data_IF_179407929454
#
_entry.id   IF_179407929454
#
_cell.length_a   1.000
_cell.length_b   1.000
_cell.length_c   1.000
_cell.angle_alpha   90.00
_cell.angle_beta   90.00
_cell.angle_gamma   90.00
#
_symmetry.space_group_name_H-M   'P 1'
#
loop_
_entity.id
_entity.type
_entity.pdbx_description
1 polymer ?
#
# COMPACT_ATOMS: atom_id res chain seq x y z
N UNK A 1 -59.80 -11.34 -30.09
CA UNK A 1 -59.33 -11.66 -31.43
C UNK A 1 -58.73 -12.47 -32.01
N UNK A 2 -58.77 -13.49 -32.90
CA UNK A 2 -57.81 -14.63 -32.98
C UNK A 2 -56.89 -13.86 -33.72
N UNK A 3 -55.61 -13.71 -33.47
CA UNK A 3 -54.52 -13.26 -33.86
C UNK A 3 -53.80 -13.86 -34.98
N UNK A 4 -54.59 -13.48 -36.71
CA UNK A 4 -54.24 -13.94 -37.70
C UNK A 4 -52.51 -14.17 -37.79
N UNK A 5 -51.75 -15.57 -38.19
CA UNK A 5 -50.65 -15.59 -38.42
C UNK A 5 -50.30 -14.76 -39.65
N UNK A 6 -48.89 -13.92 -40.03
CA UNK A 6 -48.84 -13.41 -41.14
C UNK A 6 -48.86 -14.73 -41.79
N UNK A 7 -49.11 -14.34 -43.56
CA UNK A 7 -48.78 -15.70 -44.39
C UNK A 7 -47.35 -15.55 -44.53
N UNK A 8 -46.95 -16.74 -44.83
CA UNK A 8 -45.58 -17.39 -45.21
C UNK A 8 -45.69 -17.30 -46.59
N UNK A 9 -45.00 -16.44 -47.16
CA UNK A 9 -44.53 -16.52 -48.19
C UNK A 9 -43.40 -15.52 -48.47
N UNK A 10 -42.33 -15.40 -49.22
CA UNK A 10 -41.26 -14.59 -49.10
C UNK A 10 -41.46 -13.42 -49.83
N UNK A 11 -41.31 -12.21 -48.66
CA UNK A 11 -41.92 -11.11 -48.57
C UNK A 11 -41.47 -10.40 -50.17
N UNK A 12 -40.80 -10.97 -51.03
CA UNK A 12 -40.31 -10.38 -52.30
C UNK A 12 -40.69 -11.04 -53.08
N UNK A 13 -41.55 -10.13 -53.78
CA UNK A 13 -42.19 -10.50 -55.10
C UNK A 13 -41.15 -10.98 -56.57
N UNK A 14 -41.66 -11.62 -57.25
CA UNK A 14 -40.70 -12.18 -58.35
C UNK A 14 -40.22 -10.94 -59.26
N UNK A 15 -39.38 -10.43 -59.40
CA UNK A 15 -38.53 -9.15 -59.43
C UNK A 15 -38.14 -10.04 -61.17
N UNK A 16 -37.98 -9.08 -62.33
CA UNK A 16 -37.35 -9.60 -63.86
C UNK A 16 -37.24 -8.01 -64.66
N UNK A 17 -35.99 -7.73 -63.50
CA UNK A 17 -35.59 -6.28 -64.13
C UNK A 17 -35.77 -6.31 -65.85
N UNK A 18 -34.70 -7.79 -66.22
CA UNK A 18 -33.86 -7.83 -67.50
C UNK A 18 -35.08 -7.61 -68.59
N UNK A 19 -35.96 -7.16 -68.42
CA UNK A 19 -37.50 -7.08 -69.44
C UNK A 19 -37.69 -6.02 -69.53
N UNK A 20 -37.41 -5.51 -71.02
CA UNK A 20 -37.91 -3.95 -71.50
C UNK A 20 -39.45 -3.60 -71.28
N UNK A 21 -40.28 -4.47 -71.49
CA UNK A 21 -41.63 -4.40 -71.31
C UNK A 21 -42.01 -3.74 -70.10
N UNK A 22 -42.67 -2.23 -70.19
CA UNK A 22 -43.11 -1.04 -69.22
C UNK A 22 -45.06 -1.49 -69.27
N UNK A 23 -45.43 -2.18 -70.03
CA UNK A 23 -47.03 -2.24 -70.50
C UNK A 23 -48.17 -2.92 -69.85
N UNK A 24 -48.73 -1.96 -68.72
CA UNK A 24 -49.25 -2.36 -67.98
C UNK A 24 -48.81 -2.49 -66.36
N UNK A 25 -49.95 -2.52 -65.53
CA UNK A 25 -49.74 -2.37 -63.86
C UNK A 25 -48.63 -3.73 -63.38
N UNK A 26 -48.99 -5.13 -64.14
CA UNK A 26 -48.20 -5.89 -63.84
C UNK A 26 -47.18 -6.28 -64.11
N UNK A 27 -46.56 -5.56 -65.59
CA UNK A 27 -45.32 -5.23 -65.62
C UNK A 27 -44.63 -4.27 -65.41
N UNK A 28 -45.11 -3.51 -65.07
CA UNK A 28 -44.44 -1.96 -63.89
C UNK A 28 -44.27 -2.36 -62.81
N UNK A 29 -44.83 -3.35 -62.02
CA UNK A 29 -43.98 -3.78 -60.57
C UNK A 29 -43.62 -5.23 -60.92
N UNK A 30 -42.95 -5.45 -62.12
CA UNK A 30 -41.96 -6.71 -62.16
C UNK A 30 -40.21 -6.31 -62.38
N UNK A 31 -40.61 -5.49 -63.43
CA UNK A 31 -39.76 -4.67 -64.39
C UNK A 31 -39.08 -3.60 -64.14
N UNK A 32 -40.01 -2.87 -63.60
CA UNK A 32 -38.93 -1.30 -62.83
C UNK A 32 -38.39 -1.43 -61.81
N UNK A 33 -37.06 -1.58 -61.29
CA UNK A 33 -36.80 -1.55 -60.29
C UNK A 33 -36.74 -0.29 -59.41
N UNK A 34 -37.52 -0.22 -58.71
CA UNK A 34 -37.49 0.98 -57.34
C UNK A 34 -36.53 0.44 -56.19
N UNK A 35 -35.41 -0.74 -56.08
CA UNK A 35 -35.21 -0.75 -54.93
C UNK A 35 -34.02 0.35 -54.40
N UNK A 36 -33.25 0.88 -55.39
CA UNK A 36 -32.69 2.21 -55.23
C UNK A 36 -33.43 3.20 -54.23
N UNK A 37 -34.79 3.91 -54.84
CA UNK A 37 -35.27 4.67 -54.34
C UNK A 37 -36.15 4.49 -52.50
N UNK A 38 -36.53 3.14 -52.38
CA UNK A 38 -36.98 2.37 -51.50
C UNK A 38 -35.54 2.18 -49.79
N UNK A 39 -34.37 1.77 -50.90
CA UNK A 39 -33.51 2.06 -49.65
C UNK A 39 -33.22 3.16 -49.62
N UNK A 40 -33.01 4.56 -50.26
CA UNK A 40 -33.04 5.55 -49.81
C UNK A 40 -34.06 6.35 -49.00
N UNK A 41 -35.12 6.03 -49.21
CA UNK A 41 -36.18 6.42 -48.44
C UNK A 41 -35.87 5.56 -46.37
N UNK A 42 -35.53 4.06 -46.76
CA UNK A 42 -35.21 3.37 -45.24
C UNK A 42 -34.15 3.88 -44.77
N UNK A 43 -33.17 4.41 -45.14
CA UNK A 43 -31.57 5.01 -44.91
C UNK A 43 -32.19 6.06 -44.30
N UNK A 44 -32.96 7.20 -45.15
CA UNK A 44 -33.23 8.66 -44.74
C UNK A 44 -34.26 8.71 -43.48
N UNK A 45 -35.23 7.56 -43.44
CA UNK A 45 -35.87 7.18 -42.57
C UNK A 45 -35.03 6.53 -40.96
N UNK A 46 -34.25 5.75 -41.29
CA UNK A 46 -33.17 5.67 -40.09
C UNK A 46 -32.45 6.34 -39.50
N UNK A 47 -32.26 7.45 -40.67
CA UNK A 47 -31.27 8.78 -39.92
C UNK A 47 -31.93 9.16 -39.22
N UNK A 48 -33.39 10.19 -39.37
CA UNK A 48 -34.33 10.45 -38.99
C UNK A 48 -34.89 10.08 -37.72
N UNK A 49 -34.82 8.87 -37.44
CA UNK A 49 -35.23 7.79 -36.57
C UNK A 49 -33.60 8.13 -35.34
N UNK A 50 -32.57 8.11 -35.88
CA UNK A 50 -31.04 8.22 -34.73
C UNK A 50 -30.98 9.68 -34.42
N UNK A 51 -31.46 10.36 -34.68
CA UNK A 51 -31.27 11.83 -34.63
C UNK A 51 -31.61 13.03 -36.11
N UNK A 52 -32.13 12.74 -37.15
CA UNK A 52 -31.43 13.33 -38.22
C UNK A 52 -30.79 13.47 -38.98
N UNK A 53 -31.40 14.21 -40.30
CA UNK A 53 -29.83 13.75 -41.71
C UNK A 53 -28.75 14.47 -41.32
N UNK A 54 -27.48 13.69 -41.72
CA UNK A 54 -26.43 14.16 -41.20
C UNK A 54 -25.77 15.56 -42.60
N UNK A 55 -26.57 15.35 -43.29
CA UNK A 55 -26.00 16.01 -44.76
C UNK A 55 -26.87 17.98 -44.56
N UNK A 56 -28.35 17.53 -43.13
CA UNK A 56 -28.68 18.92 -43.31
C UNK A 56 -28.04 19.65 -41.94
N UNK A 57 -27.08 18.77 -40.92
CA UNK A 57 -26.71 19.47 -39.90
C UNK A 57 -25.59 20.33 -39.84
N UNK A 58 -25.51 21.33 -39.47
CA UNK A 58 -24.01 22.47 -39.57
C UNK A 58 -23.12 21.24 -39.03
N UNK A 59 -21.97 22.07 -39.00
CA UNK A 59 -20.74 21.72 -38.69
C UNK A 59 -20.55 22.01 -37.17
N UNK A 60 -21.34 23.01 -36.74
CA UNK A 60 -20.84 23.24 -35.48
C UNK A 60 -21.91 22.12 -34.49
N UNK A 61 -22.75 21.32 -34.66
CA UNK A 61 -23.97 20.14 -33.90
C UNK A 61 -22.92 19.29 -34.31
N UNK A 62 -22.32 18.82 -35.12
CA UNK A 62 -21.75 17.50 -35.82
C UNK A 62 -20.08 17.31 -34.68
N UNK A 63 -19.54 18.43 -34.89
CA UNK A 63 -18.05 18.50 -34.29
C UNK A 63 -17.71 19.88 -33.17
N UNK A 64 -17.68 19.38 -32.17
CA UNK A 64 -17.55 19.84 -30.45
C UNK A 64 -15.96 19.63 -30.38
N UNK A 65 -14.73 20.29 -30.42
CA UNK A 65 -13.80 20.75 -29.57
C UNK A 65 -13.77 20.95 -28.15
N UNK A 66 -13.49 19.66 -27.31
CA UNK A 66 -13.58 19.57 -25.85
C UNK A 66 -12.16 20.29 -25.29
N UNK A 67 -12.24 21.36 -25.33
CA UNK A 67 -10.74 22.21 -24.58
C UNK A 67 -10.64 21.84 -22.71
N UNK A 68 -11.92 21.65 -22.49
CA UNK A 68 -12.04 21.97 -20.73
C UNK A 68 -13.05 20.54 -20.02
N UNK A 69 -12.94 20.28 -18.95
CA UNK A 69 -13.60 18.72 -18.64
C UNK A 69 -14.93 19.59 -18.22
N UNK A 70 -16.03 18.89 -18.64
CA UNK A 70 -17.23 19.56 -18.25
C UNK A 70 -17.33 18.94 -16.34
N UNK A 71 -17.39 19.90 -15.92
CA UNK A 71 -17.78 19.44 -14.16
C UNK A 71 -19.69 18.49 -14.21
N UNK A 72 -20.44 19.22 -14.23
CA UNK A 72 -21.41 18.68 -14.35
C UNK A 72 -21.99 17.20 -15.21
N UNK A 73 -21.02 16.60 -16.15
CA UNK A 73 -21.28 15.27 -16.14
C UNK A 73 -20.65 14.49 -15.02
N UNK A 74 -19.80 14.86 -13.93
CA UNK A 74 -19.62 14.17 -12.92
C UNK A 74 -20.47 14.21 -11.72
N UNK A 75 -21.41 15.30 -12.01
CA UNK A 75 -23.04 15.43 -11.02
C UNK A 75 -23.53 14.79 -11.50
N UNK A 76 -23.92 14.66 -12.68
CA UNK A 76 -25.12 13.71 -13.38
C UNK A 76 -24.50 12.44 -13.71
N UNK A 77 -23.78 12.00 -13.78
CA UNK A 77 -23.33 10.68 -13.60
C UNK A 77 -22.32 9.92 -12.15
N UNK A 78 -23.19 9.89 -11.11
CA UNK A 78 -22.72 9.10 -10.04
C UNK A 78 -21.81 7.97 -10.50
N UNK A 79 -20.76 7.58 -9.58
CA UNK A 79 -19.97 7.29 -9.82
C UNK A 79 -20.51 5.29 -9.79
N UNK A 80 -21.73 5.13 -9.35
CA UNK A 80 -22.76 4.24 -8.97
C UNK A 80 -23.70 3.86 -9.46
N UNK A 81 -23.94 4.41 -10.92
CA UNK A 81 -24.64 4.10 -11.83
C UNK A 81 -24.38 2.51 -12.41
N UNK A 82 -25.09 1.80 -12.06
CA UNK A 82 -25.29 0.01 -12.34
C UNK A 82 -25.80 0.34 -13.17
N UNK A 83 -25.19 -0.22 -14.82
CA UNK A 83 -25.77 -0.63 -16.09
C UNK A 83 -27.43 -0.39 -15.45
N UNK A 84 -27.93 0.30 -16.43
CA UNK A 84 -29.73 0.25 -16.28
C UNK A 84 -29.90 -1.21 -16.75
N UNK A 85 -31.17 -2.21 -16.22
CA UNK A 85 -31.60 -3.40 -17.17
C UNK A 85 -31.30 -2.90 -18.58
N UNK A 86 -31.17 -4.16 -18.86
CA UNK A 86 -31.23 -3.91 -20.48
C UNK A 86 -32.97 -3.54 -21.03
N UNK A 87 -33.30 -4.06 -20.35
CA UNK A 87 -35.31 -3.78 -20.33
C UNK A 87 -35.21 -2.09 -20.15
N UNK A 88 -34.66 -1.45 -19.46
CA UNK A 88 -34.72 -0.17 -18.63
C UNK A 88 -33.79 0.35 -20.57
N UNK A 89 -33.14 -0.56 -20.32
CA UNK A 89 -32.16 0.40 -21.87
C UNK A 89 -32.70 0.55 -22.85
N UNK A 90 -33.37 -0.60 -22.94
CA UNK A 90 -34.59 -0.85 -24.69
C UNK A 90 -35.80 0.23 -24.51
N UNK A 91 -35.95 0.21 -23.28
CA UNK A 91 -37.33 1.34 -23.13
C UNK A 91 -36.89 2.74 -23.11
N UNK A 92 -35.70 3.20 -22.67
CA UNK A 92 -35.28 4.50 -23.08
C UNK A 92 -34.37 4.89 -24.37
N UNK A 93 -34.21 3.52 -25.12
CA UNK A 93 -33.90 3.91 -26.52
C UNK A 93 -35.19 4.34 -27.47
N UNK A 94 -35.68 5.65 -27.10
CA UNK A 94 -36.73 6.47 -27.79
C UNK A 94 -35.76 7.39 -28.66
N UNK A 95 -36.98 7.14 -30.25
CA UNK A 95 -36.48 7.30 -31.80
C UNK A 95 -36.56 9.35 -31.40
N UNK A 96 -35.88 9.78 -32.08
CA UNK A 96 -35.61 11.64 -32.02
C UNK A 96 -37.30 12.30 -32.47
N UNK A 97 -37.92 11.25 -33.37
CA UNK A 97 -39.32 11.47 -33.87
C UNK A 97 -39.98 11.39 -32.66
N UNK A 98 -41.18 12.34 -32.55
CA UNK A 98 -42.07 12.30 -30.95
C UNK A 98 -43.26 11.30 -31.51
N UNK A 99 -43.31 10.29 -31.20
CA UNK A 99 -44.65 9.66 -31.46
C UNK A 99 -45.98 10.43 -31.93
N UNK A 100 -46.10 9.78 -33.05
CA UNK A 100 -47.52 9.92 -33.70
C UNK A 100 -48.44 9.87 -32.58
N UNK A 101 -49.55 11.02 -32.27
CA UNK A 101 -50.35 11.13 -31.44
C UNK A 101 -51.55 10.56 -31.13
N UNK A 102 -52.31 9.40 -30.61
CA UNK A 102 -52.86 8.51 -30.93
C UNK A 102 -54.66 9.07 -30.17
N UNK A 103 -54.74 10.34 -29.93
CA UNK A 103 -55.62 10.62 -29.83
C UNK A 103 -56.27 11.93 -31.07
N UNK A 104 -57.04 11.13 -31.36
CA UNK A 104 -58.42 12.31 -32.50
C UNK A 104 -58.41 13.41 -31.12
N UNK A 105 -57.94 14.63 -31.64
CA UNK A 105 -57.87 15.63 -30.98
C UNK A 105 -59.47 15.90 -31.80
N UNK A 106 -60.84 16.85 -30.44
CA UNK A 106 -61.38 17.20 -31.11
C UNK A 106 -60.81 18.95 -30.96
N UNK A 107 -61.00 19.61 -32.07
CA UNK A 107 -60.24 20.71 -32.22
C UNK A 107 -60.21 21.76 -31.29
N UNK A 108 -58.75 21.51 -31.17
CA UNK A 108 -58.53 21.91 -29.41
C UNK A 108 -58.86 24.02 -29.88
N UNK A 109 -59.42 24.83 -29.22
CA UNK A 109 -59.88 26.00 -29.33
C UNK A 109 -58.42 26.86 -29.57
N UNK A 110 -57.30 26.04 -29.13
CA UNK A 110 -56.07 26.98 -29.02
C UNK A 110 -54.92 26.62 -30.24
N UNK A 111 -55.78 25.72 -31.76
CA UNK A 111 -55.26 25.54 -32.67
C UNK A 111 -56.20 26.20 -33.97
N UNK A 112 -57.11 26.79 -33.78
CA UNK A 112 -58.11 27.41 -34.68
C UNK A 112 -57.80 28.72 -34.37
N UNK A 113 -57.31 29.04 -34.90
CA UNK A 113 -56.45 30.42 -35.47
C UNK A 113 -54.54 30.93 -35.53
N UNK A 114 -54.42 30.98 -37.00
CA UNK A 114 -52.99 31.56 -37.21
C UNK A 114 -53.57 33.24 -37.63
N UNK A 115 -54.00 33.66 -36.42
CA UNK A 115 -53.52 35.20 -36.94
C UNK A 115 -53.24 35.93 -35.78
N UNK A 116 -51.81 36.77 -36.15
CA UNK A 116 -51.32 37.42 -35.16
C UNK A 116 -50.47 36.73 -33.77
N UNK A 117 -49.26 36.78 -33.83
CA UNK A 117 -48.44 36.14 -32.80
C UNK A 117 -48.54 36.45 -30.92
N UNK A 118 -49.78 37.16 -30.69
CA UNK A 118 -49.81 37.54 -29.34
C UNK A 118 -50.54 36.84 -28.99
N UNK A 119 -49.51 35.39 -27.85
CA UNK A 119 -50.23 35.25 -26.94
C UNK A 119 -51.25 35.75 -25.78
N UNK A 120 -52.57 35.03 -25.05
CA UNK A 120 -52.53 35.89 -24.42
C UNK A 120 -52.01 35.93 -22.98
N UNK A 121 -51.93 36.75 -22.43
CA UNK A 121 -51.16 36.52 -20.99
C UNK A 121 -52.39 36.31 -20.14
N UNK A 122 -52.11 35.30 -19.34
CA UNK A 122 -53.25 34.56 -18.36
C UNK A 122 -53.01 35.95 -17.40
N UNK A 123 -54.64 36.29 -17.37
CA UNK A 123 -54.81 37.43 -16.28
C UNK A 123 -54.92 37.03 -15.20
N UNK A 124 -53.84 36.97 -14.17
CA UNK A 124 -53.88 36.55 -12.64
C UNK A 124 -55.29 37.23 -12.51
N UNK A 125 -56.13 36.63 -11.62
CA UNK A 125 -56.69 36.25 -10.78
C UNK A 125 -56.68 37.23 -9.55
N UNK A 126 -57.03 38.56 -9.45
CA UNK A 126 -56.97 39.55 -8.60
C UNK A 126 -57.33 39.07 -7.29
N UNK A 127 -58.08 38.25 -7.00
CA UNK A 127 -58.86 37.88 -5.55
C UNK A 127 -57.85 36.69 -4.97
N UNK A 128 -57.30 35.74 -5.85
CA UNK A 128 -56.82 34.48 -5.17
C UNK A 128 -55.09 34.81 -5.30
N UNK A 129 -54.25 34.42 -4.52
CA UNK A 129 -52.76 34.32 -4.30
C UNK A 129 -52.27 32.71 -4.13
N UNK A 130 -51.89 32.55 -5.20
CA UNK A 130 -51.57 31.29 -5.31
C UNK A 130 -50.16 30.78 -4.36
N UNK A 131 -50.95 29.44 -4.10
CA UNK A 131 -50.07 28.48 -2.54
C UNK A 131 -48.53 29.08 -3.03
N UNK A 132 -47.99 29.18 -4.13
CA UNK A 132 -46.74 29.48 -4.38
C UNK A 132 -46.27 30.80 -3.94
N UNK A 133 -46.73 31.73 -3.76
CA UNK A 133 -46.98 33.27 -3.95
C UNK A 133 -47.05 33.31 -2.16
N UNK A 134 -47.78 32.38 -1.27
CA UNK A 134 -48.43 32.37 0.31
C UNK A 134 -46.66 31.63 0.49
N UNK A 135 -46.35 30.36 -0.22
CA UNK A 135 -45.17 29.99 0.23
C UNK A 135 -43.78 31.35 0.37
N UNK A 136 -43.66 31.93 -0.99
CA UNK A 136 -42.56 33.07 -1.17
C UNK A 136 -42.68 34.30 0.09
N UNK A 137 -43.79 34.45 0.25
CA UNK A 137 -44.39 35.57 1.48
C UNK A 137 -44.13 35.21 2.47
N UNK A 138 -44.39 34.16 2.98
CA UNK A 138 -43.83 33.47 4.58
C UNK A 138 -42.29 33.28 4.68
N UNK A 139 -41.47 32.52 3.57
CA UNK A 139 -40.40 32.60 3.77
C UNK A 139 -39.78 33.95 3.51
N UNK A 140 -40.27 35.07 3.13
CA UNK A 140 -39.75 36.67 3.14
C UNK A 140 -40.13 36.73 4.41
N UNK A 141 -41.32 36.51 4.86
CA UNK A 141 -41.45 36.86 6.58
C UNK A 141 -40.54 36.41 7.54
N UNK A 142 -40.59 35.27 7.16
CA UNK A 142 -39.09 34.58 7.66
C UNK A 142 -37.88 34.97 7.98
N UNK A 143 -37.91 36.22 7.25
CA UNK A 143 -35.94 36.61 7.06
C UNK A 143 -35.49 36.09 5.92
N UNK A 144 -35.71 34.91 5.26
CA UNK A 144 -35.30 34.95 3.83
C UNK A 144 -35.72 35.02 2.67
N UNK A 145 -35.24 36.40 2.36
CA UNK A 145 -35.40 36.97 1.12
C UNK A 145 -34.95 36.20 0.24
N UNK A 146 -35.38 36.46 -1.42
CA UNK A 146 -34.32 35.84 -1.92
C UNK A 146 -32.82 36.93 -2.63
N UNK A 147 -32.97 38.16 -2.18
CA UNK A 147 -31.33 38.74 -2.19
C UNK A 147 -30.44 38.14 -1.42
N UNK A 148 -30.82 37.69 0.23
CA UNK A 148 -30.05 37.29 1.00
C UNK A 148 -29.38 36.66 0.50
N UNK A 149 -27.64 36.75 0.10
CA UNK A 149 -27.03 35.11 0.16
C UNK A 149 -26.77 35.07 1.88
N UNK A 150 -27.04 34.53 2.32
CA UNK A 150 -25.68 34.01 3.33
C UNK A 150 -24.87 33.52 2.86
N UNK A 151 -23.90 34.23 3.27
CA UNK A 151 -22.19 33.80 3.04
C UNK A 151 -22.04 32.38 3.60
N UNK A 152 -22.63 31.45 3.69
CA UNK A 152 -22.00 30.00 4.38
C UNK A 152 -20.46 29.68 3.85
N UNK A 153 -19.64 30.30 4.95
CA UNK A 153 -18.35 29.75 4.41
C UNK A 153 -18.34 28.14 4.61
N UNK A 154 -17.53 27.58 3.55
CA UNK A 154 -17.64 26.28 3.05
C UNK A 154 -16.60 25.40 3.98
N UNK A 155 -17.48 25.34 5.60
CA UNK A 155 -16.39 24.35 6.23
C UNK A 155 -16.89 23.42 6.24
N UNK A 156 -16.81 22.84 5.17
CA UNK A 156 -17.64 21.54 4.69
C UNK A 156 -16.49 20.55 5.01
N UNK A 157 -16.09 19.72 5.40
CA UNK A 157 -15.52 18.77 5.57
C UNK A 157 -15.91 17.31 4.16
N UNK A 158 -15.26 17.35 3.02
CA UNK A 158 -15.72 16.19 2.51
C UNK A 158 -15.44 14.99 2.63
N UNK A 159 -14.97 14.27 3.90
CA UNK A 159 -14.79 12.92 4.58
C UNK A 159 -15.42 12.93 5.63
N UNK A 160 -16.01 13.91 6.14
CA UNK A 160 -17.26 13.80 7.72
C UNK A 160 -18.53 13.31 7.29
N UNK A 161 -18.83 12.40 8.19
CA UNK A 161 -20.59 11.59 7.73
C UNK A 161 -21.00 12.92 7.91
N UNK A 162 -21.97 13.29 6.53
CA UNK A 162 -23.40 14.38 7.16
C UNK A 162 -24.28 14.42 8.39
N UNK A 163 -23.57 15.17 9.20
CA UNK A 163 -24.17 15.46 10.48
C UNK A 163 -25.59 15.06 10.60
N UNK A 164 -26.40 15.51 8.94
CA UNK A 164 -27.93 15.58 8.71
C UNK A 164 -28.28 13.68 9.09
N UNK A 165 -27.27 12.64 8.70
CA UNK A 165 -27.95 11.62 8.62
C UNK A 165 -27.12 10.69 10.97
N UNK A 166 -26.03 11.34 11.24
CA UNK A 166 -26.37 11.61 12.54
C UNK A 166 -28.24 12.04 13.46
N UNK A 167 -28.81 13.13 13.00
CA UNK A 167 -29.49 13.43 13.43
C UNK A 167 -30.50 12.45 12.99
N UNK A 168 -30.87 12.21 12.13
CA UNK A 168 -31.85 11.63 11.27
C UNK A 168 -31.92 9.99 11.77
N UNK A 169 -30.73 9.79 12.34
CA UNK A 169 -30.63 8.19 12.90
C UNK A 169 -31.15 8.14 14.49
N UNK A 170 -30.43 9.65 15.12
CA UNK A 170 -31.04 10.26 16.69
C UNK A 170 -32.38 10.57 16.36
N UNK A 171 -33.29 11.35 15.40
CA UNK A 171 -34.75 11.51 15.53
C UNK A 171 -35.25 9.96 15.02
N UNK A 172 -34.82 8.86 14.55
CA UNK A 172 -35.69 7.73 14.04
C UNK A 172 -35.51 6.91 15.53
N UNK A 173 -34.32 7.25 16.58
CA UNK A 173 -34.40 6.59 17.42
C UNK A 173 -35.42 7.19 18.43
N UNK A 174 -35.97 8.40 18.32
CA UNK A 174 -36.64 8.50 19.37
C UNK A 174 -38.09 9.04 19.24
N UNK A 175 -38.28 8.28 18.00
CA UNK A 175 -39.80 7.97 16.86
C UNK A 175 -39.77 6.87 17.06
N UNK A 176 -39.23 5.84 17.28
CA UNK A 176 -39.45 4.58 16.94
C UNK A 176 -38.59 3.81 18.42
N UNK A 177 -38.86 4.76 19.83
CA UNK A 177 -38.69 4.12 20.72
C UNK A 177 -39.43 2.40 21.41
N UNK A 178 -40.06 2.06 20.89
CA UNK A 178 -41.11 0.95 20.81
C UNK A 178 -40.29 -0.38 20.19
N UNK A 179 -39.46 -0.29 19.12
CA UNK A 179 -39.00 -0.93 18.26
C UNK A 179 -37.61 -1.55 19.09
N UNK A 180 -37.08 -3.11 19.82
CA UNK A 180 -35.83 -2.92 19.96
C UNK A 180 -34.68 -2.83 19.10
N UNK A 181 -34.01 -2.31 19.74
CA UNK A 181 -32.13 -1.04 19.23
C UNK A 181 -31.44 -2.11 18.05
N UNK A 182 -31.81 -2.79 17.13
CA UNK A 182 -31.18 -3.00 16.55
C UNK A 182 -29.46 -3.35 17.04
N UNK A 183 -28.97 -4.65 17.34
CA UNK A 183 -27.72 -4.52 17.96
C UNK A 183 -26.98 -4.84 17.24
N UNK A 184 -25.70 -3.97 16.24
CA UNK A 184 -24.77 -4.23 16.18
C UNK A 184 -23.63 -5.13 16.46
N UNK A 185 -23.30 -6.37 15.81
CA UNK A 185 -22.11 -7.20 16.61
C UNK A 185 -20.92 -6.55 16.80
N UNK A 186 -20.99 -6.63 18.22
CA UNK A 186 -19.62 -6.15 19.12
C UNK A 186 -18.52 -6.30 18.54
N UNK A 187 -17.58 -5.22 18.09
CA UNK A 187 -16.68 -5.23 17.64
C UNK A 187 -15.74 -6.13 18.45
N UNK A 188 -14.62 -6.21 18.08
CA UNK A 188 -13.35 -6.82 18.55
C UNK A 188 -12.52 -5.86 19.53
N UNK A 189 -11.98 -5.63 20.93
CA UNK A 189 -11.43 -4.58 21.44
C UNK A 189 -10.23 -4.66 20.99
N UNK A 190 -9.44 -5.11 19.95
CA UNK A 190 -8.38 -5.18 19.48
C UNK A 190 -8.22 -3.75 17.93
N UNK A 191 -9.55 -3.39 17.86
CA UNK A 191 -10.03 -2.76 16.22
C UNK A 191 -9.76 -1.62 17.29
N UNK A 192 -9.82 -0.99 18.50
CA UNK A 192 -9.59 0.49 19.12
C UNK A 192 -8.52 0.20 19.70
N UNK A 193 -7.71 -0.78 19.62
CA UNK A 193 -6.17 -0.26 20.29
C UNK A 193 -5.15 0.21 19.21
N UNK A 194 -4.55 1.51 19.41
CA UNK A 194 -3.69 1.90 18.50
C UNK A 194 -2.28 1.38 18.52
N UNK A 195 -1.63 1.33 17.14
CA UNK A 195 -0.59 0.64 17.12
C UNK A 195 0.90 1.09 18.02
N UNK A 196 1.61 -0.56 17.91
CA UNK A 196 2.63 0.13 18.82
C UNK A 196 3.59 0.40 18.66
N UNK A 197 4.51 1.94 18.91
CA UNK A 197 5.27 2.56 18.04
C UNK A 197 7.10 1.37 18.64
N UNK A 198 7.88 2.03 17.38
CA UNK A 198 9.23 0.82 17.61
C UNK A 198 10.07 2.01 18.74
N UNK A 199 9.67 3.04 19.03
CA UNK A 199 10.27 3.86 19.50
C UNK A 199 10.53 3.30 21.01
N UNK A 200 11.87 3.53 21.53
CA UNK A 200 12.41 2.90 22.90
C UNK A 200 11.22 4.19 24.11
N UNK A 201 10.83 5.42 24.06
CA UNK A 201 9.97 5.76 24.76
C UNK A 201 8.87 5.62 24.70
N UNK A 202 8.41 4.33 23.39
CA UNK A 202 7.12 4.26 23.09
C UNK A 202 5.74 5.39 23.33
N UNK A 203 6.28 7.04 22.92
CA UNK A 203 5.62 7.47 22.37
C UNK A 203 5.07 7.43 20.89
N UNK A 204 4.26 8.08 20.58
CA UNK A 204 3.28 7.54 18.95
C UNK A 204 4.17 8.89 18.31
N UNK A 205 5.49 8.45 17.21
CA UNK A 205 5.55 9.53 16.11
C UNK A 205 4.97 10.21 15.45
N UNK A 206 5.02 11.51 15.15
CA UNK A 206 3.97 12.12 14.57
C UNK A 206 4.31 11.67 12.38
N UNK A 207 3.05 11.55 11.84
CA UNK A 207 3.09 11.34 10.79
C UNK A 207 4.23 11.87 10.10
N UNK A 208 4.19 13.07 9.82
CA UNK A 208 5.61 13.66 9.10
C UNK A 208 6.65 14.35 10.16
N UNK A 209 7.68 14.04 10.46
CA UNK A 209 8.68 14.94 11.78
C UNK A 209 8.91 16.06 11.02
N UNK A 210 8.87 16.92 12.17
CA UNK A 210 9.34 18.29 11.62
C UNK A 210 10.85 18.18 11.33
N UNK A 211 10.98 19.11 10.66
CA UNK A 211 12.46 19.48 10.06
C UNK A 211 13.20 20.35 10.77
N UNK A 212 14.79 20.22 11.26
CA UNK A 212 15.14 21.30 11.54
C UNK A 212 15.69 22.45 11.26
N UNK A 213 16.21 23.72 11.78
CA UNK A 213 16.85 24.96 10.84
C UNK A 213 17.73 23.88 10.16
N UNK A 214 18.94 23.27 10.70
CA UNK A 214 19.96 22.64 9.94
C UNK A 214 19.52 22.30 8.44
N UNK A 215 18.47 21.74 8.37
CA UNK A 215 17.48 21.19 6.79
C UNK A 215 17.46 21.89 5.50
N UNK A 216 17.37 23.62 6.35
CA UNK A 216 16.86 24.43 5.32
C UNK A 216 17.60 24.49 4.40
N UNK A 217 17.75 25.25 3.09
CA UNK A 217 18.23 25.41 1.68
C UNK A 217 19.68 25.69 2.12
N UNK A 218 19.39 27.09 3.24
CA UNK A 218 20.21 27.64 3.68
C UNK A 218 20.13 27.76 5.25
N UNK A 219 20.89 27.28 5.51
CA UNK A 219 20.91 26.83 6.79
C UNK A 219 22.01 27.89 7.34
N UNK A 220 22.28 28.14 8.81
CA UNK A 220 22.88 28.92 10.07
C UNK A 220 24.31 27.89 9.86
N UNK A 221 25.63 28.21 9.84
CA UNK A 221 26.81 28.34 9.53
C UNK A 221 26.57 27.33 11.02
N UNK A 222 27.05 27.67 11.61
CA UNK A 222 26.69 26.74 13.09
C UNK A 222 26.17 25.34 13.10
N UNK A 223 24.62 25.31 12.62
CA UNK A 223 23.62 24.36 12.64
C UNK A 223 24.07 23.29 11.64
N UNK A 224 24.54 24.07 10.20
CA UNK A 224 25.06 22.99 9.46
C UNK A 224 26.50 22.72 9.31
N UNK A 225 27.10 23.29 10.45
CA UNK A 225 28.69 22.21 10.53
C UNK A 225 28.74 21.43 11.61
N UNK A 226 27.57 21.80 13.23
CA UNK A 226 27.44 20.51 13.62
C UNK A 226 26.95 19.56 13.08
N UNK A 227 25.77 19.69 12.16
CA UNK A 227 25.29 18.29 11.46
C UNK A 227 26.09 17.77 10.66
N UNK A 228 26.85 18.66 9.95
CA UNK A 228 27.90 17.84 8.86
C UNK A 228 28.97 16.92 9.86
N UNK A 229 29.37 17.24 10.50
CA UNK A 229 30.31 16.61 11.93
C UNK A 229 29.81 15.54 12.16
N UNK A 230 28.55 15.70 12.77
CA UNK A 230 28.22 14.38 12.94
C UNK A 230 27.58 13.09 12.13
N UNK A 231 26.89 13.42 11.13
CA UNK A 231 27.18 12.84 9.68
C UNK A 231 28.39 12.37 9.79
N UNK A 232 29.68 12.98 9.49
CA UNK A 232 30.93 12.69 9.23
C UNK A 232 31.43 11.62 10.22
N UNK A 233 30.68 11.82 11.34
CA UNK A 233 31.19 10.79 12.66
C UNK A 233 30.53 9.59 12.35
N UNK A 234 29.36 9.70 12.23
CA UNK A 234 28.51 8.00 11.86
C UNK A 234 29.30 7.44 10.72
N UNK A 235 28.95 7.79 9.83
CA UNK A 235 30.23 7.61 8.38
C UNK A 235 31.16 6.47 8.75
N UNK A 236 32.23 7.74 9.44
CA UNK A 236 33.70 7.34 9.77
C UNK A 236 33.54 6.03 10.77
N UNK A 237 32.13 5.86 11.98
CA UNK A 237 32.25 5.02 12.75
C UNK A 237 31.84 3.47 11.89
N UNK A 238 30.83 3.75 10.96
CA UNK A 238 30.38 2.52 10.22
C UNK A 238 31.45 1.98 9.07
N UNK A 239 31.93 3.04 8.58
CA UNK A 239 33.86 2.43 7.81
C UNK A 239 34.77 1.52 9.03
N UNK A 240 34.86 2.09 9.84
CA UNK A 240 35.67 1.52 10.99
C UNK A 240 34.91 0.05 11.40
N UNK A 241 33.56 -0.26 11.36
CA UNK A 241 33.17 -1.10 12.13
C UNK A 241 33.26 -2.28 10.90
N UNK A 242 32.94 -2.00 9.52
CA UNK A 242 33.39 -2.58 8.57
C UNK A 242 34.79 -3.27 8.38
N UNK A 243 35.67 -2.31 8.32
CA UNK A 243 37.28 -2.77 8.72
C UNK A 243 37.65 -4.00 9.90
N UNK A 244 36.80 -3.52 10.79
CA UNK A 244 36.85 -4.46 11.68
C UNK A 244 36.33 -5.57 11.98
N UNK A 245 35.56 -5.83 11.45
CA UNK A 245 34.61 -6.86 11.15
C UNK A 245 35.30 -7.91 9.54
N UNK A 246 35.74 -7.23 8.67
CA UNK A 246 36.85 -7.94 7.99
C UNK A 246 38.08 -8.85 8.32
N UNK A 247 38.58 -7.62 9.75
CA UNK A 247 39.91 -8.37 10.09
C UNK A 247 39.67 -9.23 10.79
N UNK A 248 38.14 -9.26 11.69
CA UNK A 248 37.72 -10.39 12.51
C UNK A 248 38.14 -11.87 11.70
N UNK A 249 37.38 -11.15 10.62
CA UNK A 249 37.31 -12.16 9.32
C UNK A 249 38.06 -12.95 9.24
N UNK A 250 39.45 -12.29 8.62
CA UNK A 250 40.42 -12.71 8.37
C UNK A 250 41.16 -12.94 9.31
N UNK A 251 41.19 -13.02 10.47
CA UNK A 251 42.25 -13.61 12.17
C UNK A 251 41.37 -14.70 12.26
N UNK A 252 40.00 -15.22 11.70
CA UNK A 252 39.03 -16.29 11.96
C UNK A 252 39.77 -17.23 10.71
N UNK A 253 39.88 -16.84 9.64
CA UNK A 253 40.31 -17.63 8.38
C UNK A 253 41.51 -18.21 9.02
N UNK A 254 42.40 -17.14 8.88
CA UNK A 254 44.34 -17.62 9.78
C UNK A 254 43.42 -18.55 10.23
N UNK A 255 43.24 -18.51 11.78
CA UNK A 255 43.04 -19.32 12.76
C UNK A 255 42.74 -20.58 12.67
N UNK A 256 41.70 -21.13 11.48
CA UNK A 256 41.15 -22.07 10.77
C UNK A 256 41.84 -22.63 10.08
N UNK A 257 42.97 -22.15 9.16
CA UNK A 257 43.92 -22.77 8.45
C UNK A 257 44.64 -23.03 8.96
N UNK A 258 45.19 -22.42 10.07
CA UNK A 258 46.71 -22.49 11.05
C UNK A 258 45.82 -24.08 11.72
N UNK A 259 44.90 -24.27 12.40
CA UNK A 259 44.14 -25.35 13.12
C UNK A 259 44.16 -26.64 12.19
N UNK A 260 43.89 -26.29 10.89
CA UNK A 260 43.63 -27.25 9.77
C UNK A 260 44.86 -27.85 9.46
N UNK A 261 45.79 -27.02 8.86
CA UNK A 261 47.13 -27.48 8.93
C UNK A 261 47.54 -28.28 10.25
N UNK A 262 47.23 -27.99 11.46
CA UNK A 262 47.88 -28.50 12.25
C UNK A 262 46.81 -30.24 12.61
N UNK A 263 45.96 -30.37 11.99
CA UNK A 263 45.21 -31.18 12.43
C UNK A 263 45.74 -32.02 11.07
N UNK A 264 45.60 -31.53 9.83
CA UNK A 264 46.83 -32.11 8.87
C UNK A 264 47.90 -33.05 9.27
N UNK A 265 48.77 -32.00 9.89
CA UNK A 265 50.24 -32.45 9.81
C UNK A 265 49.82 -33.68 11.02
N UNK A 266 49.07 -33.73 11.72
CA UNK A 266 48.88 -34.42 13.36
C UNK A 266 47.57 -35.62 12.25
N UNK A 267 47.38 -35.71 11.46
CA UNK A 267 46.61 -36.99 10.84
C UNK A 267 48.08 -37.67 9.97
N UNK A 268 48.84 -37.03 9.00
CA UNK A 268 49.35 -37.09 8.45
C UNK A 268 50.48 -37.86 9.31
N UNK A 269 50.77 -37.51 10.64
CA UNK A 269 51.79 -38.01 11.61
C UNK A 269 51.30 -39.51 12.33
N UNK A 270 49.44 -39.23 12.16
CA UNK A 270 49.16 -40.75 12.46
C UNK A 270 49.42 -41.67 11.62
N UNK A 271 48.75 -41.17 9.80
CA UNK A 271 49.33 -42.29 9.29
C UNK A 271 50.52 -42.19 8.98
N UNK A 272 51.78 -41.94 8.93
CA UNK A 272 53.06 -42.50 9.39
C UNK A 272 53.38 -43.29 10.24
N UNK A 273 52.67 -43.10 11.43
CA UNK A 273 52.50 -44.06 13.16
C UNK A 273 51.81 -45.36 12.80
N UNK A 274 50.61 -45.07 11.63
CA UNK A 274 49.95 -46.62 10.98
C UNK A 274 50.69 -47.54 10.23
N UNK A 275 51.18 -46.97 9.62
CA UNK A 275 52.10 -47.60 8.46
C UNK A 275 53.40 -47.65 9.04
N UNK A 276 54.05 -47.40 10.06
CA UNK A 276 55.07 -48.01 10.83
C UNK A 276 54.33 -49.44 11.37
N UNK A 277 53.57 -49.79 12.35
CA UNK A 277 53.22 -50.56 13.04
C UNK A 277 52.79 -52.19 12.56
N UNK A 278 52.23 -51.57 11.05
CA UNK A 278 51.81 -52.64 10.33
C UNK A 278 53.36 -53.32 9.62
N UNK A 279 54.54 -52.53 9.66
CA UNK A 279 55.68 -52.81 9.19
C UNK A 279 56.44 -53.71 9.85
N UNK A 280 56.40 -53.79 11.15
CA UNK A 280 57.03 -54.51 12.06
C UNK A 280 56.77 -55.88 12.22
N UNK A 281 56.35 -56.26 11.24
CA UNK A 281 57.00 -58.08 11.25
C UNK A 281 57.29 -58.49 9.91
N UNK A 282 58.52 -57.99 9.58
CA UNK A 282 59.50 -58.95 8.68
C UNK A 282 60.93 -58.45 9.05
N UNK A 283 61.85 -59.02 8.99
CA UNK A 283 62.92 -59.62 9.67
C UNK A 283 64.15 -58.44 9.33
N UNK A 284 65.02 -58.28 9.91
CA UNK A 284 66.28 -57.54 9.16
C UNK A 284 67.31 -58.00 11.20
N UNK A 285 68.11 -59.11 11.20
CA UNK A 285 69.49 -59.01 11.55
C UNK A 285 69.99 -57.79 10.89
N UNK A 286 71.05 -57.38 11.43
CA UNK A 286 72.25 -57.15 11.60
C UNK A 286 72.75 -55.37 12.52
N UNK A 287 72.99 -55.63 13.72
CA UNK A 287 73.90 -55.09 14.40
C UNK A 287 74.74 -53.86 13.69
N UNK A 288 73.85 -52.55 14.69
CA UNK A 288 74.42 -51.55 14.99
C UNK A 288 74.22 -51.02 16.50
N UNK A 289 74.88 -50.78 17.28
CA UNK A 289 74.65 -49.76 18.78
C UNK A 289 74.38 -48.52 18.66
N UNK A 290 73.49 -47.64 19.82
CA UNK A 290 73.25 -46.77 19.79
C UNK A 290 72.36 -46.18 20.12
N UNK A 291 71.47 -45.88 21.08
CA UNK A 291 70.97 -45.12 21.98
C UNK A 291 68.87 -45.57 21.31
N UNK A 292 68.46 -46.39 21.03
CA UNK A 292 67.36 -46.74 21.25
C UNK A 292 66.67 -46.31 23.15
N UNK A 293 66.15 -45.07 22.94
CA UNK A 293 65.37 -44.39 23.99
C UNK A 293 64.13 -45.44 24.63
N UNK A 294 64.24 -46.56 24.99
CA UNK A 294 63.21 -47.18 25.56
C UNK A 294 62.79 -46.68 26.80
N UNK A 295 62.02 -45.93 26.59
CA UNK A 295 61.26 -45.10 27.62
C UNK A 295 60.62 -46.63 28.71
N UNK A 296 61.24 -47.11 29.51
CA UNK A 296 61.34 -47.84 30.88
C UNK A 296 59.73 -47.66 31.21
N UNK A 297 58.80 -48.81 30.87
CA UNK A 297 57.30 -48.84 31.70
C UNK A 297 57.58 -48.66 32.82
N UNK A 298 56.90 -47.39 33.34
CA UNK A 298 56.96 -47.27 34.57
C UNK A 298 56.85 -48.45 35.39
N UNK A 299 57.36 -48.48 36.67
CA UNK A 299 57.43 -49.43 37.46
C UNK A 299 55.91 -49.28 38.32
N UNK A 300 55.35 -50.49 38.33
CA UNK A 300 53.77 -50.46 39.82
C UNK A 300 54.30 -49.90 41.05
N UNK A 301 53.66 -48.44 41.13
CA UNK A 301 53.55 -47.76 42.14
C UNK A 301 53.32 -48.49 43.71
N UNK A 302 54.25 -48.47 44.57
CA UNK A 302 53.82 -48.80 45.46
C UNK A 302 52.63 -48.32 46.57
N UNK A 303 52.08 -49.50 47.00
CA UNK A 303 50.85 -48.34 47.99
C UNK A 303 50.91 -47.32 49.23
N UNK A 304 52.55 -47.08 49.63
CA UNK A 304 52.85 -45.38 50.23
C UNK A 304 53.00 -44.91 48.85
N UNK A 305 53.33 -45.10 48.03
CA UNK A 305 53.66 -44.02 46.85
C UNK A 305 52.09 -43.62 46.77
N UNK A 306 51.21 -44.23 46.54
CA UNK A 306 49.72 -44.72 45.61
C UNK A 306 48.93 -43.80 47.16
N UNK A 307 49.31 -44.05 47.89
CA UNK A 307 48.74 -42.94 49.35
C UNK A 307 49.27 -41.59 49.47
N UNK A 308 50.71 -41.48 48.79
CA UNK A 308 51.06 -39.77 49.05
C UNK A 308 50.56 -39.05 47.91
N UNK A 309 50.31 -39.90 46.59
CA UNK A 309 49.91 -39.22 45.80
C UNK A 309 48.08 -39.26 45.96
N UNK A 310 47.35 -39.84 46.38
CA UNK A 310 46.39 -39.73 47.03
C UNK A 310 46.01 -38.24 48.00
N UNK A 311 46.85 -38.13 48.88
CA UNK A 311 47.11 -37.09 49.88
C UNK A 311 47.37 -36.18 49.56
N UNK A 312 48.17 -35.84 48.63
CA UNK A 312 48.59 -34.87 47.53
C UNK A 312 47.34 -34.33 46.39
N UNK A 313 46.91 -35.13 46.02
CA UNK A 313 45.31 -35.35 45.03
C UNK A 313 44.41 -33.99 45.84
N UNK A 314 44.30 -34.54 46.74
CA UNK A 314 43.12 -34.39 47.66
C UNK A 314 43.33 -32.98 48.37
N UNK A 315 44.73 -32.52 49.02
CA UNK A 315 44.98 -30.99 48.68
C UNK A 315 45.20 -30.41 47.44
N UNK A 316 45.51 -30.76 47.00
CA UNK A 316 45.18 -30.16 45.29
C UNK A 316 43.53 -29.78 44.98
N UNK A 317 42.95 -30.75 45.08
CA UNK A 317 41.29 -30.54 45.09
C UNK A 317 40.86 -29.70 46.24
N UNK A 318 41.18 -29.71 47.31
CA UNK A 318 40.76 -28.91 48.25
C UNK A 318 40.75 -27.60 48.25
N UNK A 319 42.23 -27.08 48.04
CA UNK A 319 42.91 -25.99 47.38
C UNK A 319 41.67 -25.22 46.28
N UNK A 320 41.56 -26.03 45.32
CA UNK A 320 40.84 -25.56 44.35
C UNK A 320 39.36 -25.15 44.58
N UNK A 321 38.75 -26.51 45.57
CA UNK A 321 37.48 -25.64 45.29
C UNK A 321 37.39 -24.56 46.73
N UNK A 322 38.43 -24.34 47.40
CA UNK A 322 38.62 -23.24 48.02
C UNK A 322 38.38 -21.96 47.54
N UNK A 323 39.65 -21.86 46.10
CA UNK A 323 39.70 -21.12 45.16
C UNK A 323 38.28 -20.92 44.52
N UNK A 324 37.52 -21.71 43.91
CA UNK A 324 36.39 -21.59 43.53
C UNK A 324 35.39 -21.24 44.57
N UNK A 325 35.57 -20.98 45.82
CA UNK A 325 34.54 -20.43 46.92
C UNK A 325 34.63 -19.46 46.75
N UNK A 326 35.94 -18.39 47.23
CA UNK A 326 36.40 -17.70 46.89
C UNK A 326 36.16 -16.75 45.86
N UNK A 327 36.54 -17.15 45.08
CA UNK A 327 35.75 -16.63 43.17
C UNK A 327 34.33 -16.01 43.41
N UNK A 328 33.37 -17.37 43.77
CA UNK A 328 32.48 -17.12 44.35
C UNK A 328 31.07 -15.94 44.71
N UNK A 329 32.22 -15.85 45.88
CA UNK A 329 32.21 -14.88 46.87
C UNK A 329 32.42 -13.37 46.53
N UNK A 330 33.34 -13.48 46.04
CA UNK A 330 33.54 -12.43 45.07
C UNK A 330 33.11 -11.80 44.08
N UNK A 331 32.17 -12.80 43.41
CA UNK A 331 31.06 -12.64 42.15
C UNK A 331 30.30 -11.89 43.40
N UNK A 332 29.89 -12.68 44.13
CA UNK A 332 28.28 -12.52 44.89
C UNK A 332 28.52 -11.14 45.70
N UNK A 333 29.94 -10.57 45.54
CA UNK A 333 29.92 -9.23 46.63
C UNK A 333 30.08 -8.24 45.27
N UNK A 334 30.27 -8.49 43.96
CA UNK A 334 30.61 -7.31 43.09
C UNK A 334 28.88 -7.42 42.70
N UNK A 335 28.22 -8.98 42.53
CA UNK A 335 26.56 -8.41 42.29
C UNK A 335 25.72 -7.81 42.62
N UNK A 336 25.92 -7.71 44.41
CA UNK A 336 25.65 -6.56 45.02
C UNK A 336 26.04 -5.49 45.29
N UNK A 337 27.34 -4.91 44.60
CA UNK A 337 28.15 -3.65 44.25
C UNK A 337 26.77 -3.09 43.07
N UNK A 338 27.26 -4.11 41.90
CA UNK A 338 26.34 -3.77 40.96
C UNK A 338 24.66 -3.74 41.10
N UNK A 339 23.83 -4.19 42.04
CA UNK A 339 22.50 -4.12 42.61
C UNK A 339 22.47 -2.58 42.89
N UNK A 340 23.31 -2.37 44.16
CA UNK A 340 23.26 -0.82 44.79
C UNK A 340 23.77 0.38 43.50
N UNK A 341 24.71 -0.11 42.76
CA UNK A 341 24.99 0.99 41.58
C UNK A 341 23.88 0.95 40.40
N UNK A 342 22.90 0.26 40.28
CA UNK A 342 22.00 0.04 39.79
C UNK A 342 20.24 1.04 40.13
N UNK A 343 19.86 0.49 41.86
CA UNK A 343 19.42 1.49 42.18
C UNK A 343 19.52 2.89 42.74
N UNK A 344 20.87 3.26 42.70
CA UNK A 344 21.14 4.97 42.70
C UNK A 344 21.05 5.33 40.82
N UNK A 345 21.47 4.91 40.29
CA UNK A 345 20.68 5.27 39.01
C UNK A 345 19.63 5.14 38.55
N UNK A 346 18.60 4.14 39.07
CA UNK A 346 17.36 4.21 39.07
C UNK A 346 16.84 5.64 39.84
N UNK A 347 17.46 5.80 41.17
CA UNK A 347 17.09 6.90 41.80
C UNK A 347 17.38 8.58 41.50
N UNK A 348 18.52 8.41 40.26
CA UNK A 348 18.98 9.46 39.59
C UNK A 348 18.26 9.85 38.47
N UNK A 349 17.78 8.47 37.82
CA UNK A 349 16.64 8.69 36.11
C UNK A 349 15.45 9.17 37.07
N UNK A 350 14.95 8.64 38.13
CA UNK A 350 13.42 9.13 38.55
C UNK A 350 13.40 10.44 39.08
N UNK A 351 14.56 11.31 39.55
CA UNK A 351 14.90 12.66 40.08
C UNK A 351 14.56 12.86 38.64
N UNK A 352 15.62 12.95 37.75
CA UNK A 352 16.02 13.44 36.21
C UNK A 352 14.40 13.71 36.33
N UNK A 353 13.50 12.47 35.43
CA UNK A 353 12.26 12.90 35.22
C UNK A 353 11.16 13.02 36.34
N UNK A 354 11.54 13.54 37.23
CA UNK A 354 10.19 14.00 38.19
C UNK A 354 11.18 15.91 38.20
N UNK A 355 11.85 15.95 37.81
CA UNK A 355 12.71 17.57 37.30
C UNK A 355 12.46 18.09 35.96
N UNK A 356 12.31 16.78 35.23
CA UNK A 356 12.32 17.07 33.87
C UNK A 356 10.53 17.05 33.24
N UNK A 357 9.60 16.83 34.30
CA UNK A 357 8.37 16.57 34.00
C UNK A 357 7.91 17.60 34.75
N UNK A 358 8.20 18.59 35.31
CA UNK A 358 7.96 20.01 35.73
C UNK A 358 8.16 21.10 34.65
N UNK A 359 9.09 21.06 33.35
CA UNK A 359 9.45 22.17 32.94
C UNK A 359 8.67 22.24 31.15
N UNK A 360 8.49 20.91 30.45
CA UNK A 360 8.58 20.69 29.47
C UNK A 360 7.33 19.68 29.18
N UNK A 361 6.18 19.68 28.82
CA UNK A 361 5.36 18.53 28.87
C UNK A 361 4.66 19.17 27.11
N UNK A 362 4.51 20.29 27.01
CA UNK A 362 3.99 20.95 25.41
C UNK A 362 5.42 21.71 24.20
N UNK A 363 6.12 22.09 24.50
CA UNK A 363 6.89 21.88 23.36
C UNK A 363 8.36 21.53 23.04
N UNK A 364 9.25 20.92 24.01
CA UNK A 364 10.54 19.74 23.67
C UNK A 364 9.57 18.83 23.19
N UNK A 365 8.78 18.09 22.62
CA UNK A 365 7.94 17.06 21.87
C UNK A 365 8.14 17.08 20.66
N UNK A 366 8.50 18.22 19.54
CA UNK A 366 8.40 18.60 18.44
C UNK A 366 9.64 18.44 17.77
N UNK A 367 10.94 18.21 18.58
CA UNK A 367 12.03 18.18 18.38
C UNK A 367 12.98 16.69 18.10
N UNK A 368 11.72 16.04 17.49
CA UNK A 368 11.89 14.36 17.54
C UNK A 368 12.96 14.30 16.54
N UNK A 369 14.79 14.31 16.88
CA UNK A 369 15.70 13.96 15.96
C UNK A 369 15.55 12.73 15.13
N UNK A 370 16.05 12.64 14.01
CA UNK A 370 15.67 11.48 12.85
C UNK A 370 15.91 10.17 13.28
N UNK A 371 17.35 9.83 14.64
CA UNK A 371 17.67 9.05 15.46
C UNK A 371 17.18 8.68 16.37
N UNK A 372 15.51 8.02 16.04
CA UNK A 372 14.73 7.84 17.45
C UNK A 372 15.45 6.50 17.72
N UNK A 373 15.77 5.87 19.44
CA UNK A 373 16.12 5.15 19.57
C UNK A 373 14.88 3.85 19.59
N UNK A 374 15.02 3.22 18.76
CA UNK A 374 14.65 1.78 18.91
C UNK A 374 14.61 0.62 19.88
N UNK A 375 13.42 0.27 20.71
CA UNK A 375 13.07 -0.67 21.71
C UNK A 375 13.47 -1.79 21.14
N UNK A 376 13.56 -2.02 20.19
CA UNK A 376 14.13 -3.16 19.30
C UNK A 376 14.44 -2.99 17.72
N UNK A 377 15.63 -3.28 17.78
CA UNK A 377 16.25 -2.91 16.37
C UNK A 377 15.59 -4.20 15.31
N UNK A 378 14.85 -4.89 15.73
CA UNK A 378 13.87 -5.73 14.94
C UNK A 378 12.54 -6.20 15.15
N UNK A 379 11.80 -5.92 14.54
CA UNK A 379 10.40 -6.25 14.36
C UNK A 379 10.23 -7.49 13.56
N UNK A 380 10.35 -8.28 13.97
CA UNK A 380 9.76 -9.80 13.05
C UNK A 380 11.10 -10.41 12.41
N UNK A 381 10.90 -10.82 10.97
CA UNK A 381 12.16 -11.01 10.01
C UNK A 381 13.00 -10.53 9.71
N UNK A 382 12.28 -9.31 9.52
CA UNK A 382 13.47 -7.65 8.65
C UNK A 382 13.95 -6.89 9.88
N UNK A 383 14.86 -6.14 9.56
CA UNK A 383 15.72 -5.21 10.14
C UNK A 383 14.94 -4.12 9.20
N UNK A 384 14.78 -3.06 10.13
CA UNK A 384 14.16 -1.54 9.76
C UNK A 384 14.84 -1.09 8.52
N UNK A 385 14.23 -0.51 7.46
CA UNK A 385 15.67 0.12 6.55
C UNK A 385 16.00 1.49 7.48
N UNK A 386 17.87 1.33 6.93
CA UNK A 386 18.05 2.79 7.69
C UNK A 386 17.54 4.14 6.87
N UNK A 387 17.50 5.18 6.85
CA UNK A 387 17.05 6.45 6.55
C UNK A 387 18.17 6.76 5.41
N UNK A 388 17.59 7.08 4.23
CA UNK A 388 19.22 7.69 3.20
C UNK A 388 19.46 8.76 3.76
N UNK A 389 21.24 8.75 3.28
CA UNK A 389 21.75 10.18 3.85
C UNK A 389 21.62 11.31 2.90
N UNK A 390 20.43 12.23 3.54
CA UNK A 390 20.75 13.55 2.73
C UNK A 390 21.29 15.07 3.26
N UNK A 391 22.38 15.04 2.62
CA UNK A 391 22.82 16.22 3.46
C UNK A 391 24.19 16.78 1.93
N UNK A 392 23.63 17.87 1.84
CA UNK A 392 24.32 19.14 0.91
C UNK A 392 25.69 19.44 1.56
N UNK A 393 26.69 18.89 0.53
CA UNK A 393 27.95 19.34 0.61
C UNK A 393 28.22 20.62 0.55
N UNK A 394 29.23 21.29 1.55
CA UNK A 394 29.62 22.80 1.51
C UNK A 394 29.99 23.71 0.05
N UNK A 395 30.31 22.96 -0.91
CA UNK A 395 30.68 22.97 -2.30
C UNK A 395 29.41 23.10 -2.82
N UNK A 396 28.81 23.01 -2.98
CA UNK A 396 27.09 22.21 -3.74
C UNK A 396 26.06 23.26 -2.64
N UNK A 397 26.29 23.85 -1.47
CA UNK A 397 25.09 24.48 -0.72
C UNK A 397 24.99 26.20 -1.62
N UNK A 398 23.59 25.82 -2.24
CA UNK A 398 23.76 26.93 -3.10
C UNK A 398 22.65 28.55 -2.45
N UNK A 399 22.76 29.57 -2.56
CA UNK A 399 22.28 30.43 -1.63
C UNK A 399 20.75 31.13 -2.18
N UNK A 400 20.54 30.14 -3.84
CA UNK A 400 19.24 30.60 -4.09
C UNK A 400 18.29 29.50 -4.53
N UNK A 401 17.20 29.70 -4.57
CA UNK A 401 16.09 28.35 -4.43
C UNK A 401 15.98 27.80 -6.09
N UNK A 402 16.31 28.67 -6.86
CA UNK A 402 16.25 28.12 -8.45
C UNK A 402 17.13 26.95 -8.36
N UNK A 403 18.60 26.87 -8.22
CA UNK A 403 19.60 26.12 -8.25
C UNK A 403 19.55 24.93 -7.18
N UNK A 404 18.51 25.16 -6.43
CA UNK A 404 18.33 24.07 -5.69
C UNK A 404 17.85 22.63 -6.17
N UNK A 405 18.70 21.74 -5.63
CA UNK A 405 18.46 20.54 -6.13
C UNK A 405 17.53 19.83 -5.25
N UNK A 406 16.31 19.13 -5.18
CA UNK A 406 16.17 18.18 -4.26
C UNK A 406 16.55 17.31 -4.12
N UNK A 407 16.62 16.98 -2.86
CA UNK A 407 17.58 15.86 -2.13
C UNK A 407 16.48 14.78 -1.39
N UNK A 408 16.66 13.43 -1.52
CA UNK A 408 15.99 12.40 -0.46
C UNK A 408 14.57 12.54 -1.21
N UNK A 409 14.19 10.99 -0.62
CA UNK A 409 12.71 10.21 -1.00
C UNK A 409 11.81 10.47 -0.47
N UNK A 410 11.06 11.00 -0.62
CA UNK A 410 9.72 11.00 0.69
C UNK A 410 8.98 9.80 0.61
N UNK A 411 8.81 9.01 -0.08
CA UNK A 411 8.26 7.84 -0.28
C UNK A 411 9.40 6.64 1.06
N UNK A 412 10.43 6.42 0.83
CA UNK A 412 11.25 6.02 1.85
C UNK A 412 10.96 6.50 3.09
N UNK A 413 11.34 7.33 3.13
CA UNK A 413 11.27 8.95 4.52
C UNK A 413 9.14 8.22 4.92
N UNK A 414 9.08 8.42 4.02
CA UNK A 414 6.98 8.27 4.47
C UNK A 414 6.61 6.57 4.93
N UNK A 415 7.45 5.89 4.33
CA UNK A 415 7.68 4.57 5.00
C UNK A 415 7.99 4.03 5.63
N UNK A 416 9.22 4.27 5.96
CA UNK A 416 10.24 4.28 7.05
C UNK A 416 9.48 4.79 8.67
N UNK A 417 8.79 5.64 8.12
CA UNK A 417 7.73 6.54 9.73
C UNK A 417 6.69 5.91 9.84
N UNK A 418 6.04 5.42 8.79
CA UNK A 418 4.66 4.00 8.64
C UNK A 418 5.33 2.68 9.44
N UNK A 419 6.64 2.15 9.25
CA UNK A 419 7.18 1.03 10.12
C UNK A 419 7.52 1.42 11.57
N UNK A 420 8.17 2.34 12.06
CA UNK A 420 8.68 2.92 13.70
C UNK A 420 7.59 3.36 14.03
N UNK A 421 6.24 4.05 13.35
CA UNK A 421 5.17 3.53 14.27
C UNK A 421 4.01 3.14 14.24
N UNK A 422 4.99 1.39 13.96
CA UNK A 422 4.35 0.18 13.87
C UNK A 422 2.88 -0.10 13.16
N UNK A 423 2.23 1.06 12.07
CA UNK A 423 1.21 0.65 11.65
C UNK A 423 1.36 -0.37 10.55
N UNK A 424 2.82 -0.41 9.41
CA UNK A 424 3.08 -1.62 9.18
C UNK A 424 4.38 -2.23 9.14
N UNK A 425 4.54 -3.45 8.63
CA UNK A 425 5.72 -3.62 9.14
C UNK A 425 7.03 -4.05 8.23
N UNK A 426 8.05 -4.23 8.31
CA UNK A 426 8.87 -4.02 7.32
C UNK A 426 8.69 -5.77 6.32
N UNK A 427 8.38 -5.44 5.38
CA UNK A 427 8.41 -6.61 4.25
C UNK A 427 9.64 -6.56 2.80
N UNK A 428 10.22 -7.53 2.69
CA UNK A 428 11.48 -7.34 1.11
C UNK A 428 9.73 -7.91 0.18
N UNK A 429 10.18 -7.33 -1.36
CA UNK A 429 9.50 -7.59 -2.36
C UNK A 429 9.65 -9.16 -2.95
N UNK A 430 9.24 -9.75 -2.96
CA UNK A 430 9.07 -11.21 -3.37
C UNK A 430 9.05 -11.51 -5.02
N UNK A 431 10.10 -11.32 -5.52
CA UNK A 431 9.94 -11.58 -7.25
C UNK A 431 9.79 -12.48 -7.80
N UNK A 432 9.38 -14.07 -6.73
CA UNK A 432 8.78 -15.20 -7.82
C UNK A 432 7.95 -15.99 -6.64
N UNK A 433 7.15 -16.35 -6.85
CA UNK A 433 6.47 -17.52 -5.66
C UNK A 433 7.15 -18.76 -6.13
N UNK A 434 7.58 -19.48 -5.91
CA UNK A 434 7.99 -21.38 -6.36
C UNK A 434 6.68 -21.91 -7.01
N UNK A 435 7.30 -22.06 -8.08
CA UNK A 435 5.75 -23.12 -8.76
C UNK A 435 5.91 -24.47 -8.17
N UNK A 436 5.22 -25.08 -8.15
CA UNK A 436 5.35 -26.11 -8.25
C UNK A 436 6.01 -26.80 -9.55
N UNK A 437 7.21 -27.80 -9.58
CA UNK A 437 7.49 -28.31 -10.73
C UNK A 437 6.33 -29.02 -11.36
N UNK A 438 5.42 -28.55 -12.79
CA UNK A 438 4.34 -29.27 -13.53
C UNK A 438 5.16 -29.55 -14.91
N UNK A 439 4.89 -30.85 -15.22
CA UNK A 439 4.97 -31.49 -16.79
C UNK A 439 4.32 -30.78 -17.46
N UNK A 440 4.70 -29.95 -18.79
CA UNK A 440 4.19 -29.49 -19.46
C UNK A 440 4.00 -29.97 -20.54
N UNK A 441 2.57 -30.88 -21.20
CA UNK A 441 2.79 -31.86 -21.99
C UNK A 441 1.43 -31.02 -23.33
N UNK A 442 2.00 -31.85 -24.60
CA UNK A 442 1.22 -31.27 -25.46
C UNK A 442 -0.03 -31.82 -25.57
N UNK A 443 -1.31 -31.32 -25.78
CA UNK A 443 -2.66 -32.26 -25.86
C UNK A 443 -2.55 -33.56 -27.10
N UNK A 444 -3.22 -34.19 -26.49
CA UNK A 444 -3.59 -34.89 -27.55
C UNK A 444 -3.50 -35.05 -29.30
N UNK A 445 -4.60 -33.38 -29.13
CA UNK A 445 -5.17 -33.15 -30.55
C UNK A 445 -4.28 -32.97 -31.66
N UNK A 446 -2.74 -32.03 -30.87
CA UNK A 446 -1.73 -31.45 -31.69
C UNK A 446 -0.55 -32.32 -31.43
N UNK A 447 -0.62 -33.63 -30.72
CA UNK A 447 0.70 -34.75 -31.16
C UNK A 447 -0.15 -35.67 -32.00
N UNK A 448 -0.91 -35.84 -32.31
CA UNK A 448 -1.71 -36.88 -33.18
C UNK A 448 -2.02 -35.97 -34.55
N UNK A 449 -2.00 -34.55 -35.23
CA UNK A 449 -1.83 -33.88 -35.99
C UNK A 449 -1.34 -34.14 -37.21
N UNK A 450 -1.74 -34.68 -37.73
CA UNK A 450 -1.36 -35.48 -39.15
C UNK A 450 -1.63 -34.31 -40.35
N UNK A 451 -1.36 -33.58 -41.20
CA UNK A 451 -1.99 -33.22 -42.43
C UNK A 451 -2.36 -34.40 -43.44
N UNK A 452 -3.43 -34.33 -43.70
CA UNK A 452 -3.60 -35.30 -44.80
C UNK A 452 -3.49 -34.76 -46.28
#
# INVERSE_FOLDING_TARGET
MPVLKPLSGNPEAPKQYNQPSRKGKKAWRKNVDVTEVEQGLDELNAQIIKGGVIAEKTSEELFAIDVKPDTEITKKLPKQLKKPLKADEILAQRSAVPAVSLKKRPASETSGKVTDGVLPSKRLRATYVTQKELSRLKRVADGHHTTTVEVVDATFDAWADPEEEQKKKQQAAETFNFLPKVEKPKAPKTLTQQPISLAATGKQLPAVPKPKGDKSYNPAFTDYSERYQEELRKAEEAERKRLEELEKERLKAEAAAKSRAEAEAAEKRAELSEWEDDSAWEGAESDAEGLANKKKRPERKTQAQRNKIKRRKAEEQRLKHEAAIKKREAEAARVKQIAKELAEKERQLALQKAESNNVEEDDASLEEDDDVELRRRQLGKFKLPEKDLELVLPDELQDSLRLLKPEGNLLKDRYRNMLLRGKVEARRHIPFKKQAKTKVTEKWTFKDFNLA
#
